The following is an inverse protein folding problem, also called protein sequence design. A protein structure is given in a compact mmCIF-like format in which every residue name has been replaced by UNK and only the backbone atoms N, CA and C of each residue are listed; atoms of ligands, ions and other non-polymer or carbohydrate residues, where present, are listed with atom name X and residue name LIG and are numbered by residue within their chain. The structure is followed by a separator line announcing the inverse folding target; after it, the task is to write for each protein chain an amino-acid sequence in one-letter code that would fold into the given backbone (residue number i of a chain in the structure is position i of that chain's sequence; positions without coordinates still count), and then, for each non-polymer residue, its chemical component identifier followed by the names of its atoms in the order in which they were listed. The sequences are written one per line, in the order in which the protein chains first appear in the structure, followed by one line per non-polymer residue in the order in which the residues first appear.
data_IF_000318285747
#
_entry.id   IF_000318285747
#
_cell.length_a   1.000
_cell.length_b   1.000
_cell.length_c   1.000
_cell.angle_alpha   90.00
_cell.angle_beta   90.00
_cell.angle_gamma   90.00
#
_symmetry.space_group_name_H-M   'P 1'
#
loop_
_entity.id
_entity.type
_entity.pdbx_description
1 polymer ?
#
# COMPACT_ATOMS: atom_id res chain seq x y z
N UNK A 1 6.89 22.51 -62.31
CA UNK A 1 7.11 22.90 -60.58
C UNK A 1 5.15 23.39 -59.99
N UNK A 2 4.46 22.06 -59.71
CA UNK A 2 3.41 22.85 -58.68
C UNK A 2 3.51 21.81 -57.57
N UNK A 3 3.57 22.04 -56.40
CA UNK A 3 3.52 21.70 -54.79
C UNK A 3 2.61 20.88 -54.41
N UNK A 4 2.99 20.38 -53.56
CA UNK A 4 2.23 19.47 -52.38
C UNK A 4 1.40 20.33 -51.86
N UNK A 5 0.20 19.57 -51.04
CA UNK A 5 -0.50 19.28 -49.71
C UNK A 5 -0.73 18.15 -49.07
N UNK A 6 0.18 17.31 -48.60
CA UNK A 6 -0.70 16.16 -48.01
C UNK A 6 -0.32 16.28 -46.31
N UNK A 7 -1.83 16.70 -46.15
CA UNK A 7 -2.36 16.91 -44.68
C UNK A 7 -1.66 15.80 -44.25
N UNK A 8 -0.65 16.07 -43.02
CA UNK A 8 -0.73 15.21 -42.16
C UNK A 8 -1.03 15.53 -40.79
N UNK A 9 -2.12 14.97 -39.88
CA UNK A 9 -3.01 15.06 -39.30
C UNK A 9 -2.28 14.13 -37.76
N UNK A 10 -1.31 15.30 -37.08
CA UNK A 10 -0.24 14.45 -36.09
C UNK A 10 -1.42 14.56 -35.22
N UNK A 11 -1.22 13.14 -34.55
CA UNK A 11 -1.97 13.20 -33.45
C UNK A 11 -1.37 13.26 -32.22
N UNK A 12 -1.33 14.40 -31.68
CA UNK A 12 -0.61 14.44 -30.60
C UNK A 12 -1.43 13.85 -29.38
N UNK A 13 -1.00 12.40 -28.76
CA UNK A 13 -1.11 11.96 -27.52
C UNK A 13 -0.51 12.82 -26.67
N UNK A 14 -1.18 13.56 -25.61
CA UNK A 14 -0.96 14.05 -24.25
C UNK A 14 -0.58 13.15 -23.68
N UNK A 15 0.52 12.91 -23.39
CA UNK A 15 1.09 11.67 -21.73
C UNK A 15 0.37 12.32 -20.85
N UNK A 16 -1.09 11.67 -20.80
CA UNK A 16 -2.08 12.57 -19.18
C UNK A 16 -0.92 11.78 -18.29
N UNK A 17 -0.53 12.35 -16.90
CA UNK A 17 -0.04 11.91 -15.66
C UNK A 17 -0.09 10.36 -15.53
N UNK A 18 -0.20 9.47 -14.87
CA UNK A 18 -0.84 8.30 -14.28
C UNK A 18 -2.03 8.76 -13.45
N UNK A 19 -3.09 8.91 -13.67
CA UNK A 19 -3.87 8.62 -12.81
C UNK A 19 -3.82 7.50 -11.47
N UNK A 20 -3.31 8.22 -10.32
CA UNK A 20 -3.27 7.50 -9.56
C UNK A 20 -4.98 6.78 -9.37
N UNK A 21 -5.11 5.52 -9.37
CA UNK A 21 -6.36 4.87 -9.50
C UNK A 21 -6.40 4.23 -8.02
N UNK A 22 -7.86 4.71 -6.88
CA UNK A 22 -8.25 4.76 -5.74
C UNK A 22 -8.23 3.09 -5.73
N UNK A 23 -7.97 3.37 -4.15
CA UNK A 23 -7.78 2.02 -3.47
C UNK A 23 -6.72 1.41 -2.66
N UNK A 24 -6.15 2.89 -2.02
CA UNK A 24 -5.09 3.14 -0.93
C UNK A 24 -5.31 3.32 0.12
N UNK A 25 -4.87 3.34 1.25
CA UNK A 25 -4.81 4.44 2.42
C UNK A 25 -3.48 4.49 2.66
N UNK A 26 -3.07 5.25 3.63
CA UNK A 26 -1.94 5.91 4.52
C UNK A 26 -2.26 5.65 6.08
N UNK A 27 -1.58 5.03 7.01
CA UNK A 27 -1.59 5.41 7.83
C UNK A 27 -0.71 6.28 8.80
N UNK A 28 -1.03 6.99 9.63
CA UNK A 28 -0.01 7.73 10.09
C UNK A 28 -0.73 7.48 11.85
N UNK A 29 0.72 7.48 12.64
CA UNK A 29 0.57 7.53 14.07
C UNK A 29 0.02 8.45 14.76
N UNK A 30 -0.14 8.48 16.06
CA UNK A 30 -0.58 9.64 16.88
C UNK A 30 0.98 9.98 18.04
N UNK A 31 1.07 10.86 18.33
CA UNK A 31 2.52 11.09 18.57
C UNK A 31 2.92 10.25 19.66
N UNK A 32 3.91 9.50 20.08
CA UNK A 32 4.12 8.55 20.56
C UNK A 32 6.17 9.18 22.08
N UNK A 33 6.30 8.48 22.33
CA UNK A 33 7.63 8.87 23.56
C UNK A 33 8.57 8.80 22.53
N UNK A 34 9.17 10.22 23.09
CA UNK A 34 10.61 10.18 22.60
C UNK A 34 11.47 8.99 22.81
N UNK A 35 11.61 8.22 23.71
CA UNK A 35 12.18 6.78 23.55
C UNK A 35 11.16 5.80 24.33
N UNK A 36 11.14 4.51 23.52
CA UNK A 36 10.47 3.63 23.88
C UNK A 36 11.78 2.37 24.53
N UNK A 37 11.32 1.93 25.31
CA UNK A 37 12.03 0.34 26.36
C UNK A 37 11.59 -0.68 25.89
N UNK A 38 12.45 -2.02 26.04
CA UNK A 38 11.91 -2.94 25.63
C UNK A 38 10.92 -3.41 26.58
N UNK A 39 10.03 -4.14 26.73
CA UNK A 39 9.26 -5.30 27.49
C UNK A 39 8.42 -4.22 28.33
N UNK A 40 7.90 -3.03 27.84
CA UNK A 40 7.02 -2.25 28.12
C UNK A 40 6.08 -2.00 27.28
N UNK A 41 4.74 -1.54 27.70
CA UNK A 41 3.55 -1.54 27.09
C UNK A 41 3.27 -0.09 26.51
N UNK A 42 2.75 0.31 25.15
CA UNK A 42 2.43 1.51 25.03
C UNK A 42 1.47 1.77 24.31
N UNK A 43 0.48 2.41 24.68
CA UNK A 43 -1.08 2.62 24.05
C UNK A 43 -0.28 3.71 22.72
N UNK A 44 -0.91 2.93 21.35
CA UNK A 44 -0.49 3.77 20.24
C UNK A 44 -1.65 4.00 19.88
N UNK A 45 -2.13 4.67 19.58
CA UNK A 45 -3.17 5.61 18.64
C UNK A 45 -2.56 5.78 16.99
N UNK A 46 -3.54 5.45 15.76
CA UNK A 46 -3.45 5.25 14.46
C UNK A 46 -4.43 5.86 14.12
N UNK A 47 -4.25 6.43 12.26
CA UNK A 47 -5.10 6.61 11.69
C UNK A 47 -5.11 6.23 10.34
N UNK A 48 -6.16 5.30 9.66
CA UNK A 48 -6.43 5.27 8.59
C UNK A 48 -6.81 6.21 7.79
N UNK A 49 -6.26 6.97 6.71
CA UNK A 49 -6.34 7.77 5.49
C UNK A 49 -6.92 7.11 3.64
N UNK A 50 -7.47 7.31 3.93
CA UNK A 50 -7.72 6.98 2.39
C UNK A 50 -7.21 7.75 1.50
N UNK A 51 -6.19 7.35 0.31
CA UNK A 51 -5.41 8.19 -0.40
C UNK A 51 -4.45 9.34 0.42
N UNK A 52 -4.45 8.96 1.75
CA UNK A 52 -3.18 9.95 2.56
C UNK A 52 -4.26 11.58 2.74
N UNK A 53 -5.38 11.79 2.25
CA UNK A 53 -6.19 12.92 2.64
C UNK A 53 -6.74 12.75 3.39
N UNK A 54 -7.82 12.23 3.97
CA UNK A 54 -9.13 12.27 4.62
C UNK A 54 -9.10 10.89 5.36
N UNK A 55 -9.96 10.89 6.78
CA UNK A 55 -10.54 9.30 7.12
C UNK A 55 -11.48 8.58 6.42
N UNK A 56 -11.40 7.18 6.27
CA UNK A 56 -12.16 6.42 5.43
C UNK A 56 -13.58 6.71 6.24
N UNK A 57 -14.38 6.78 5.85
CA UNK A 57 -15.82 6.92 6.22
C UNK A 57 -16.58 5.57 5.67
N UNK A 58 -16.08 4.19 6.31
CA UNK A 58 -16.91 3.20 6.36
C UNK A 58 -16.43 2.36 7.09
N UNK A 59 -16.96 0.99 7.27
CA UNK A 59 -16.19 -0.44 7.68
C UNK A 59 -15.02 -0.69 7.06
N UNK A 60 -13.90 -0.92 7.36
CA UNK A 60 -12.79 -1.10 7.49
C UNK A 60 -12.39 -2.39 7.41
N UNK A 61 -13.36 -2.65 8.45
CA UNK A 61 -13.03 -4.98 9.13
C UNK A 61 -11.87 -4.42 10.28
N UNK A 62 -10.61 -5.07 10.06
CA UNK A 62 -9.65 -5.59 11.46
C UNK A 62 -8.69 -4.91 10.65
N UNK A 63 -8.40 -3.87 11.72
CA UNK A 63 -7.07 -3.02 11.32
C UNK A 63 -6.28 -3.52 12.77
N UNK A 64 -4.79 -3.20 12.49
CA UNK A 64 -4.06 -3.69 13.42
C UNK A 64 -2.48 -3.15 12.98
N UNK A 65 -1.43 -2.96 14.16
CA UNK A 65 -0.42 -2.40 14.19
C UNK A 65 0.53 -3.93 14.08
N UNK A 66 2.12 -4.27 13.26
CA UNK A 66 2.37 -5.13 12.75
C UNK A 66 3.71 -5.03 12.81
N UNK A 67 4.58 -5.73 13.79
CA UNK A 67 5.69 -5.73 14.42
C UNK A 67 6.53 -6.82 13.34
N UNK A 68 7.68 -6.63 12.57
CA UNK A 68 8.33 -7.54 11.77
C UNK A 68 9.65 -7.78 12.54
N UNK A 69 10.29 -8.30 13.28
CA UNK A 69 11.86 -8.37 13.72
C UNK A 69 12.80 -8.88 12.11
N UNK A 70 14.36 -8.87 12.85
CA UNK A 70 15.31 -8.55 11.66
C UNK A 70 15.05 -10.40 11.01
N UNK A 71 14.70 -11.35 12.18
CA UNK A 71 14.47 -12.49 11.65
C UNK A 71 12.94 -13.02 10.77
N UNK A 72 12.49 -12.00 10.31
CA UNK A 72 11.05 -11.67 10.11
C UNK A 72 10.08 -12.61 10.65
N UNK A 73 9.98 -12.77 12.25
CA UNK A 73 9.07 -13.06 12.89
C UNK A 73 7.83 -11.66 13.08
N UNK A 74 6.82 -12.36 13.17
CA UNK A 74 5.80 -11.15 12.99
C UNK A 74 4.56 -11.70 14.33
N UNK A 75 4.44 -10.44 14.75
CA UNK A 75 3.52 -9.94 15.93
C UNK A 75 2.71 -8.72 15.71
N UNK A 76 1.30 -9.06 15.73
CA UNK A 76 0.29 -8.35 15.01
C UNK A 76 -0.70 -7.54 16.57
N UNK A 77 -1.06 -7.02 16.49
CA UNK A 77 -1.57 -5.69 17.61
C UNK A 77 -3.07 -5.57 16.81
N UNK A 78 -4.22 -6.24 17.48
CA UNK A 78 -4.84 -5.75 16.70
C UNK A 78 -5.96 -4.12 17.41
N UNK A 79 -6.10 -3.39 16.27
CA UNK A 79 -6.90 -2.13 16.76
C UNK A 79 -8.12 -2.09 17.47
N UNK A 80 -8.63 -1.28 18.28
CA UNK A 80 -9.50 -0.90 18.80
C UNK A 80 -10.10 0.40 18.14
N UNK A 81 -11.38 0.30 17.70
CA UNK A 81 -11.70 2.00 17.41
C UNK A 81 -12.23 3.09 18.08
N UNK A 82 -11.86 3.75 17.53
CA UNK A 82 -11.96 5.33 18.86
C UNK A 82 -13.15 5.82 18.25
N UNK A 83 -13.53 7.10 18.74
CA UNK A 83 -14.99 7.66 18.36
C UNK A 83 -14.64 8.25 17.19
N UNK A 84 -13.19 9.02 16.95
CA UNK A 84 -13.21 9.55 15.25
C UNK A 84 -13.09 8.31 13.99
N UNK A 85 -13.83 8.85 12.73
CA UNK A 85 -13.32 8.01 11.78
C UNK A 85 -12.50 7.61 11.52
N UNK A 86 -12.08 6.15 11.23
CA UNK A 86 -11.03 5.71 10.89
C UNK A 86 -9.77 5.59 12.02
N UNK A 87 -10.23 6.34 13.01
CA UNK A 87 -9.27 6.47 14.45
C UNK A 87 -9.00 5.56 15.23
N UNK A 88 -7.93 4.26 15.53
CA UNK A 88 -7.75 3.31 16.03
C UNK A 88 -6.54 3.52 17.41
N UNK A 89 -6.95 2.67 18.49
CA UNK A 89 -5.42 2.82 19.26
C UNK A 89 -5.49 0.83 19.59
N UNK A 90 -4.32 0.58 20.21
CA UNK A 90 -3.78 -0.56 20.05
C UNK A 90 -2.25 -0.69 21.42
N UNK A 91 -2.51 -1.15 22.50
CA UNK A 91 -1.31 -1.79 23.19
C UNK A 91 -0.04 -2.91 22.48
N UNK A 92 0.64 -1.99 22.15
CA UNK A 92 2.08 -2.54 21.79
C UNK A 92 3.20 -2.79 22.93
N UNK A 93 3.92 -4.26 23.00
CA UNK A 93 5.24 -4.41 23.63
C UNK A 93 6.02 -4.86 23.13
N UNK A 94 7.59 -4.16 22.33
CA UNK A 94 8.77 -4.42 22.04
C UNK A 94 9.57 -5.27 22.84
N UNK A 95 9.19 -6.72 22.67
CA UNK A 95 9.96 -7.79 23.82
C UNK A 95 11.24 -7.69 24.10
N UNK A 96 12.23 -7.59 22.94
CA UNK A 96 13.55 -7.36 23.48
C UNK A 96 13.84 -6.03 22.28
N UNK A 97 15.29 -6.01 22.65
CA UNK A 97 16.26 -4.89 22.10
C UNK A 97 16.06 -5.13 20.52
N UNK A 98 16.36 -4.39 19.72
CA UNK A 98 16.50 -3.99 18.12
C UNK A 98 16.10 -3.46 17.20
N UNK A 99 15.92 -3.42 16.18
CA UNK A 99 14.75 -2.89 15.35
C UNK A 99 14.12 -3.78 14.80
N UNK A 100 13.21 -3.12 14.52
CA UNK A 100 11.63 -3.14 14.08
C UNK A 100 11.24 -2.89 12.80
N UNK A 101 10.71 -3.53 11.84
CA UNK A 101 9.96 -3.19 10.75
C UNK A 101 8.17 -2.72 11.32
N UNK A 102 7.70 -1.91 11.62
CA UNK A 102 6.60 -1.50 11.73
C UNK A 102 5.13 -1.46 10.42
N UNK A 103 4.28 -2.25 10.47
CA UNK A 103 3.37 -2.15 9.83
C UNK A 103 1.70 -1.62 10.10
N UNK A 104 1.14 -0.77 9.07
CA UNK A 104 -0.51 -1.55 9.13
C UNK A 104 -0.78 -2.22 8.59
N UNK A 105 -2.18 -3.16 9.61
CA UNK A 105 -2.74 -3.78 8.79
C UNK A 105 -3.97 -2.73 8.69
N UNK A 106 -4.36 -2.32 7.18
CA UNK A 106 -5.44 -1.32 7.20
C UNK A 106 -7.12 -1.95 6.43
N UNK A 107 -7.09 -3.06 6.69
CA UNK A 107 -8.76 -3.75 6.61
C UNK A 107 -8.33 -4.21 5.00
N UNK A 108 -9.37 -3.43 4.72
CA UNK A 108 -9.77 -3.14 2.76
C UNK A 108 -8.68 -3.18 2.11
N UNK A 109 -7.96 -2.39 2.74
CA UNK A 109 -6.85 -1.48 1.73
C UNK A 109 -5.22 -2.32 2.40
N UNK A 110 -4.40 -2.12 0.73
CA UNK A 110 -3.24 -2.90 1.01
C UNK A 110 -2.37 -2.60 2.84
N UNK A 111 -1.72 -3.77 2.91
CA UNK A 111 -0.90 -2.95 4.71
C UNK A 111 0.33 -2.16 3.68
N UNK A 112 0.16 -1.42 5.18
CA UNK A 112 1.27 -0.39 4.77
C UNK A 112 2.46 0.00 5.94
N UNK A 113 3.73 -0.12 5.10
CA UNK A 113 4.70 0.31 5.75
C UNK A 113 4.81 1.53 6.35
N UNK A 114 5.18 1.66 8.06
CA UNK A 114 5.05 3.02 8.59
C UNK A 114 6.37 3.32 8.31
N UNK A 115 7.46 2.53 8.85
CA UNK A 115 8.89 2.70 9.15
C UNK A 115 9.13 1.86 9.59
N UNK A 116 11.03 1.79 10.86
CA UNK A 116 11.30 1.33 11.84
C UNK A 116 11.43 1.93 13.40
N UNK A 117 11.46 0.89 13.99
CA UNK A 117 11.46 1.69 15.54
C UNK A 117 12.75 0.84 15.73
N UNK A 118 13.27 1.28 17.01
CA UNK A 118 14.58 0.86 17.30
C UNK A 118 14.76 0.81 18.70
N UNK A 119 14.87 -0.15 19.37
CA UNK A 119 14.68 -0.43 20.76
C UNK A 119 15.99 -0.79 21.90
N UNK A 120 16.43 -0.04 23.05
CA UNK A 120 15.70 1.01 22.87
C UNK A 120 16.07 2.75 21.88
N UNK A 121 14.77 3.10 22.25
CA UNK A 121 15.37 4.36 21.00
C UNK A 121 13.44 4.82 20.52
N UNK A 122 13.46 5.07 19.12
CA UNK A 122 12.40 5.60 18.90
C UNK A 122 11.62 5.44 17.42
N UNK A 123 11.44 5.63 17.14
CA UNK A 123 10.16 5.86 15.84
C UNK A 123 11.10 6.64 14.50
N UNK A 124 11.07 5.88 13.32
CA UNK A 124 11.64 6.29 11.98
C UNK A 124 10.26 6.15 11.19
N UNK A 125 9.89 6.95 10.73
CA UNK A 125 8.95 7.37 10.18
C UNK A 125 9.15 7.00 8.52
N UNK A 126 8.82 6.66 7.78
CA UNK A 126 8.98 6.84 6.02
C UNK A 126 8.18 7.78 5.62
N UNK A 127 8.46 8.55 4.34
CA UNK A 127 7.71 9.66 4.01
C UNK A 127 6.17 8.84 3.32
N UNK A 128 5.47 9.47 3.29
CA UNK A 128 4.13 8.94 3.10
C UNK A 128 3.94 9.61 1.22
N UNK A 129 3.19 8.77 0.84
CA UNK A 129 2.85 8.97 -0.60
C UNK A 129 2.45 10.75 -1.05
N UNK A 130 1.87 11.86 -1.84
CA UNK A 130 1.75 12.84 -1.31
C UNK A 130 0.35 12.14 -1.68
N UNK A 131 -0.77 12.89 -0.89
CA UNK A 131 -2.08 13.01 -0.31
C UNK A 131 -2.70 13.34 -1.85
N UNK A 132 -4.09 12.71 -2.31
CA UNK A 132 -4.67 13.29 -3.30
C UNK A 132 -5.48 14.12 -2.56
N UNK A 133 -5.41 14.99 -3.32
CA UNK A 133 -6.38 16.39 -3.03
C UNK A 133 -7.61 16.07 -3.56
N UNK A 134 -8.81 16.11 -2.48
CA UNK A 134 -9.74 16.05 -2.60
C UNK A 134 -10.51 17.36 -2.50
N UNK A 135 -11.24 17.95 -3.52
CA UNK A 135 -12.05 18.81 -3.45
C UNK A 135 -13.67 18.69 -3.47
N UNK A 136 -13.39 18.83 -2.40
CA UNK A 136 -15.07 18.03 -1.54
C UNK A 136 -16.05 19.35 -1.41
N UNK A 137 -15.60 20.88 -1.39
CA UNK A 137 -16.55 21.93 -1.32
C UNK A 137 -16.72 21.69 0.27
N UNK A 138 -16.14 21.09 1.40
CA UNK A 138 -16.32 20.72 2.70
C UNK A 138 -14.62 21.09 3.13
N UNK A 139 -14.31 22.20 3.63
CA UNK A 139 -12.99 22.28 4.29
C UNK A 139 -13.11 21.87 5.80
N UNK A 140 -13.89 20.97 6.20
CA UNK A 140 -14.03 20.07 7.45
C UNK A 140 -14.17 18.93 7.62
N UNK A 141 -13.91 17.98 6.98
CA UNK A 141 -13.97 16.59 7.18
C UNK A 141 -13.32 16.30 8.41
N UNK A 142 -12.74 17.41 9.27
CA UNK A 142 -11.78 16.76 10.19
C UNK A 142 -12.92 17.47 11.53
N UNK A 143 -13.41 16.77 12.89
CA UNK A 143 -13.56 17.73 13.62
C UNK A 143 -12.36 18.28 14.58
N UNK A 144 -13.14 18.41 15.63
CA UNK A 144 -11.79 18.79 17.00
C UNK A 144 -10.17 17.88 17.13
N UNK A 145 -10.94 16.63 17.03
CA UNK A 145 -9.28 15.87 16.67
C UNK A 145 -9.36 15.59 15.37
N UNK A 146 -8.03 15.37 14.98
CA UNK A 146 -7.52 14.94 13.62
C UNK A 146 -6.17 14.43 13.56
N UNK A 147 -6.16 13.80 12.77
CA UNK A 147 -4.34 13.56 12.55
C UNK A 147 -3.42 14.34 12.85
N UNK A 148 -2.05 13.99 13.03
CA UNK A 148 -1.34 14.44 12.96
C UNK A 148 -1.08 15.31 11.51
N UNK A 149 -0.40 16.62 11.41
CA UNK A 149 -0.27 16.92 10.08
C UNK A 149 0.20 16.34 9.00
N UNK A 150 -0.20 15.62 8.02
CA UNK A 150 0.23 14.90 7.10
C UNK A 150 1.84 15.65 6.43
N UNK A 151 1.31 17.07 6.37
CA UNK A 151 3.02 17.92 6.09
C UNK A 151 4.31 17.80 6.47
N UNK A 152 3.63 17.44 7.98
CA UNK A 152 4.88 17.60 8.73
C UNK A 152 5.70 16.18 8.73
N UNK A 153 5.20 15.08 8.33
CA UNK A 153 5.55 13.61 8.51
C UNK A 153 6.65 13.69 7.10
N UNK A 154 6.74 14.96 6.70
CA UNK A 154 7.68 14.72 5.09
C UNK A 154 9.37 14.53 5.54
N UNK A 155 9.93 13.28 6.18
CA UNK A 155 11.71 13.09 6.09
C UNK A 155 11.53 12.33 4.83
N UNK A 156 12.54 12.02 4.45
CA UNK A 156 13.17 11.82 2.92
C UNK A 156 13.09 10.27 2.55
N UNK A 157 12.38 9.95 1.60
CA UNK A 157 12.79 8.90 1.33
C UNK A 157 11.15 8.27 0.75
N UNK A 158 10.98 8.03 -1.06
CA UNK A 158 10.15 7.36 -1.50
C UNK A 158 9.33 6.37 -1.07
N UNK A 159 8.16 6.19 -0.37
CA UNK A 159 7.53 5.07 -0.09
C UNK A 159 6.58 4.77 -1.23
N UNK A 160 6.26 2.85 -1.37
CA UNK A 160 5.49 2.70 -2.49
C UNK A 160 4.89 1.54 -0.94
N UNK A 161 3.16 1.29 -2.14
CA UNK A 161 2.78 0.21 -1.15
C UNK A 161 3.50 -0.89 -1.46
N UNK A 162 3.96 -1.57 -0.08
CA UNK A 162 4.55 -2.92 0.02
C UNK A 162 4.04 -3.61 -0.68
N UNK A 163 4.45 -4.11 -1.89
CA UNK A 163 4.38 -5.70 -2.87
C UNK A 163 5.13 -6.77 -1.75
N UNK A 164 3.82 -7.25 -1.23
CA UNK A 164 4.05 -8.84 -0.66
C UNK A 164 4.46 -9.66 -1.73
N UNK A 165 5.84 -9.94 -2.16
CA UNK A 165 6.34 -10.90 -3.41
C UNK A 165 7.74 -11.25 -3.15
N UNK A 166 8.64 -11.63 -1.97
CA UNK A 166 10.05 -12.13 -2.64
C UNK A 166 10.32 -13.20 -2.10
N UNK A 167 9.85 -14.42 -2.77
CA UNK A 167 9.84 -15.99 -1.84
C UNK A 167 11.86 -15.72 -1.91
N UNK A 168 12.22 -16.26 -1.34
CA UNK A 168 13.49 -16.46 -1.28
C UNK A 168 14.46 -17.29 -2.11
N UNK A 169 15.56 -16.69 -2.95
CA UNK A 169 16.45 -16.96 -3.98
C UNK A 169 17.17 -17.70 -3.27
N UNK A 170 16.92 -18.83 -2.77
CA UNK A 170 17.88 -19.91 -2.37
C UNK A 170 19.32 -19.49 -3.23
N UNK A 171 20.06 -19.37 -2.62
CA UNK A 171 21.77 -19.41 -3.59
C UNK A 171 21.54 -21.16 -3.45
N UNK A 172 21.85 -21.65 -5.02
CA UNK A 172 22.30 -22.54 -5.03
C UNK A 172 24.00 -22.75 -5.95
N UNK A 173 24.93 -22.54 -5.33
CA UNK A 173 26.18 -22.92 -6.06
C UNK A 173 26.51 -23.95 -6.60
N UNK A 174 27.11 -24.33 -8.00
CA UNK A 174 27.78 -25.53 -8.10
C UNK A 174 27.28 -26.82 -8.72
N UNK A 175 27.43 -26.83 -9.65
CA UNK A 175 26.80 -28.52 -10.55
C UNK A 175 26.12 -28.28 -11.81
N UNK A 176 27.42 -28.14 -12.61
CA UNK A 176 27.10 -28.72 -14.18
C UNK A 176 28.07 -29.82 -14.03
N UNK A 177 27.28 -31.12 -15.06
CA UNK A 177 27.35 -30.57 -16.31
C UNK A 177 26.61 -31.89 -17.02
N UNK A 178 26.12 -31.79 -18.40
CA UNK A 178 26.21 -32.26 -19.59
C UNK A 178 24.80 -32.29 -19.79
N UNK A 179 24.54 -32.09 -21.18
CA UNK A 179 24.21 -32.58 -22.45
C UNK A 179 22.59 -33.11 -22.60
N UNK A 180 21.87 -32.07 -23.72
CA UNK A 180 21.28 -32.35 -24.50
C UNK A 180 20.94 -31.09 -25.61
N UNK A 181 21.05 -31.75 -26.77
CA UNK A 181 20.91 -30.44 -27.87
C UNK A 181 19.32 -30.91 -28.51
N UNK A 182 18.86 -29.66 -29.24
CA UNK A 182 17.82 -29.48 -30.18
C UNK A 182 16.37 -29.04 -29.95
N UNK A 183 15.30 -27.79 -30.74
CA UNK A 183 15.81 -27.24 -30.91
C UNK A 183 14.54 -26.00 -30.98
N UNK A 184 14.66 -24.69 -31.46
CA UNK A 184 13.58 -23.60 -30.62
C UNK A 184 12.53 -23.34 -31.81
N UNK A 185 11.29 -23.88 -31.63
CA UNK A 185 10.13 -23.86 -31.66
C UNK A 185 9.02 -23.19 -31.27
N UNK A 186 8.13 -22.39 -32.02
CA UNK A 186 6.95 -21.92 -31.36
C UNK A 186 6.57 -20.69 -30.33
N UNK A 187 7.40 -19.47 -30.56
CA UNK A 187 6.21 -17.75 -30.31
C UNK A 187 5.03 -18.16 -30.72
N UNK A 188 4.24 -17.68 -30.28
CA UNK A 188 2.41 -18.13 -30.99
C UNK A 188 1.33 -18.28 -30.23
N UNK A 189 0.53 -18.00 -29.23
CA UNK A 189 -0.89 -18.25 -29.10
C UNK A 189 -0.84 -18.01 -27.52
N UNK A 190 -1.10 -16.62 -27.29
CA UNK A 190 -1.67 -16.73 -25.76
C UNK A 190 -2.12 -15.78 -25.63
N UNK A 191 -3.08 -14.88 -27.31
CA UNK A 191 -3.88 -13.37 -26.97
C UNK A 191 -5.03 -13.86 -27.35
N UNK A 192 -5.37 -15.18 -27.28
CA UNK A 192 -6.84 -15.87 -27.44
C UNK A 192 -7.40 -16.39 -26.37
N UNK A 193 -7.47 -16.67 -25.63
CA UNK A 193 -7.88 -17.11 -24.70
C UNK A 193 -8.50 -16.10 -23.42
N UNK A 194 -8.58 -14.91 -23.39
CA UNK A 194 -8.97 -13.51 -22.60
C UNK A 194 -10.20 -13.09 -23.45
N UNK A 195 -10.25 -13.28 -24.65
CA UNK A 195 -11.87 -12.74 -25.35
C UNK A 195 -12.95 -13.83 -25.33
N UNK A 196 -13.13 -14.75 -24.98
CA UNK A 196 -14.30 -16.03 -24.76
C UNK A 196 -14.79 -15.95 -23.26
N UNK A 197 -13.61 -15.38 -22.31
CA UNK A 197 -14.25 -15.56 -20.55
C UNK A 197 -15.26 -14.29 -20.22
N UNK A 198 -15.29 -12.94 -21.17
CA UNK A 198 -16.00 -11.80 -21.13
C UNK A 198 -17.57 -11.98 -21.92
N UNK A 199 -17.59 -12.93 -23.03
CA UNK A 199 -19.13 -13.08 -23.59
C UNK A 199 -19.97 -13.78 -22.88
N UNK A 200 -19.72 -15.30 -22.10
CA UNK A 200 -19.91 -15.58 -20.59
C UNK A 200 -21.16 -15.37 -19.85
N UNK A 201 -20.42 -14.14 -18.97
CA UNK A 201 -21.16 -13.61 -18.00
C UNK A 201 -22.54 -12.51 -18.36
N UNK A 202 -22.06 -12.17 -19.60
CA UNK A 202 -23.12 -11.19 -19.83
C UNK A 202 -25.02 -11.81 -20.13
N UNK A 203 -24.39 -13.13 -20.74
CA UNK A 203 -25.93 -13.75 -21.18
C UNK A 203 -26.69 -14.47 -20.21
N UNK A 204 -25.84 -14.67 -18.79
CA UNK A 204 -26.42 -15.30 -17.62
C UNK A 204 -27.47 -13.97 -16.97
N UNK A 205 -27.51 -13.03 -17.47
CA UNK A 205 -28.48 -11.86 -16.49
C UNK A 205 -29.28 -11.49 -17.20
N UNK A 206 -29.89 -12.24 -18.63
CA UNK A 206 -31.27 -11.63 -19.01
C UNK A 206 -31.52 -12.74 -19.20
N UNK A 207 -32.01 -13.88 -18.30
CA UNK A 207 -33.21 -15.13 -18.32
C UNK A 207 -33.50 -14.94 -17.10
N UNK A 208 -34.20 -14.07 -15.95
CA UNK A 208 -34.12 -14.03 -14.66
C UNK A 208 -35.14 -12.69 -14.75
N UNK A 209 -36.30 -12.45 -14.88
CA UNK A 209 -37.42 -11.82 -14.19
C UNK A 209 -38.65 -12.74 -14.46
N UNK A 210 -39.37 -12.77 -13.46
CA UNK A 210 -40.98 -13.20 -13.95
C UNK A 210 -41.86 -12.17 -14.09
#
# INVERSE_FOLDING_TARGET
MAAVLALAVGATFAAGAPAQAGGWATTLLDPLPDRLEPGRAYTVGYWVLQHGSHAYDGDLGKTALRLVDVAGRQTEYVGVPLREPAHYATAIVFPRRGTWRLYAVQGIFDDYEIGSVTIPGGVSVKATPTPMTFDDGHGSHWGAIRPPNVAAARHTGDAGPAVSGAAAARTADGGEPSGSVWPPALAGVMTLALLLAAGWRWRRHLTRSP
#
